data_IF_461989341393
#
_entry.id   IF_461989341393
#
_cell.length_a   1.000
_cell.length_b   1.000
_cell.length_c   1.000
_cell.angle_alpha   90.00
_cell.angle_beta   90.00
_cell.angle_gamma   90.00
#
_symmetry.space_group_name_H-M   'P 1'
#
loop_
_entity.id
_entity.type
_entity.pdbx_description
1 polymer ?
#
# COMPACT_ATOMS: atom_id res chain seq x y z
N UNK A 1 28.79 15.26 34.64
CA UNK A 1 29.95 15.07 33.95
C UNK A 1 30.77 13.70 34.25
N UNK A 2 31.41 13.63 33.37
CA UNK A 2 32.07 12.14 33.04
C UNK A 2 31.16 11.17 32.23
N UNK A 3 30.86 11.62 30.55
CA UNK A 3 32.20 11.18 29.66
C UNK A 3 31.45 11.75 28.81
N UNK A 4 32.72 12.59 28.82
CA UNK A 4 32.81 13.66 27.21
C UNK A 4 34.36 12.83 27.04
N UNK A 5 34.92 12.02 26.24
CA UNK A 5 36.25 11.60 25.80
C UNK A 5 36.34 10.47 25.66
N UNK A 6 35.95 10.47 24.25
CA UNK A 6 36.62 9.41 22.76
C UNK A 6 35.86 9.78 21.46
N UNK A 7 36.61 11.06 21.34
CA UNK A 7 36.63 11.24 20.19
C UNK A 7 38.26 10.81 19.81
N UNK A 8 37.88 9.57 18.81
CA UNK A 8 39.02 8.73 18.07
C UNK A 8 38.88 8.38 16.98
N UNK A 9 39.33 9.35 16.02
CA UNK A 9 39.49 9.82 14.64
C UNK A 9 39.72 8.37 13.84
N UNK A 10 38.34 7.56 13.20
CA UNK A 10 38.35 7.39 12.21
C UNK A 10 38.06 8.00 11.07
N UNK A 11 38.99 8.80 10.57
CA UNK A 11 38.42 9.29 9.20
C UNK A 11 38.46 8.99 8.05
N UNK A 12 38.04 7.18 7.93
CA UNK A 12 37.59 6.74 6.52
C UNK A 12 36.28 7.40 6.27
N UNK A 13 36.78 7.91 4.85
CA UNK A 13 35.71 8.68 4.40
C UNK A 13 34.71 7.13 4.07
N UNK A 14 33.29 7.79 4.70
CA UNK A 14 32.67 6.43 4.53
C UNK A 14 31.66 6.81 3.03
N UNK A 15 31.82 5.56 2.47
CA UNK A 15 31.81 5.64 1.17
C UNK A 15 30.21 5.86 0.88
N UNK A 16 29.72 6.62 0.01
CA UNK A 16 28.62 7.19 -0.64
C UNK A 16 27.05 6.49 -0.14
N UNK A 17 27.41 5.22 -0.93
CA UNK A 17 26.58 4.31 -0.67
C UNK A 17 26.46 3.93 0.99
N UNK A 18 27.54 4.03 1.86
CA UNK A 18 26.64 4.40 3.56
C UNK A 18 25.81 4.97 3.79
N UNK A 19 26.01 6.10 3.46
CA UNK A 19 24.95 7.14 3.88
C UNK A 19 23.57 7.15 2.89
N UNK A 20 23.28 5.95 1.92
CA UNK A 20 21.97 5.73 1.10
C UNK A 20 21.02 5.09 2.30
N UNK A 21 20.40 6.04 2.59
CA UNK A 21 18.96 5.97 3.82
C UNK A 21 17.84 5.00 2.90
N UNK A 22 16.68 4.92 4.02
CA UNK A 22 15.59 4.35 3.20
C UNK A 22 14.78 5.41 1.92
N UNK A 23 15.51 6.23 2.14
CA UNK A 23 14.47 7.30 1.05
C UNK A 23 14.67 6.71 -0.61
N UNK A 24 15.53 6.25 -0.98
CA UNK A 24 15.45 5.97 -2.48
C UNK A 24 14.89 4.88 -2.42
N UNK A 25 14.72 3.77 -1.43
CA UNK A 25 13.83 2.58 -1.66
C UNK A 25 12.25 3.48 -1.25
N UNK A 26 11.83 3.99 -0.58
CA UNK A 26 10.56 4.39 -0.47
C UNK A 26 10.12 5.56 -1.46
N UNK A 27 10.94 5.90 -2.32
CA UNK A 27 11.01 6.82 -3.78
C UNK A 27 10.34 5.36 -4.80
N UNK A 28 11.22 4.66 -4.85
CA UNK A 28 11.01 3.15 -5.70
C UNK A 28 9.73 2.57 -5.50
N UNK A 29 9.58 2.84 -4.22
CA UNK A 29 7.88 1.87 -3.87
C UNK A 29 7.26 2.82 -4.34
N UNK A 30 6.87 4.29 -3.95
CA UNK A 30 5.73 5.06 -3.70
C UNK A 30 5.68 5.07 -5.24
N UNK A 31 6.81 5.00 -6.75
CA UNK A 31 6.45 4.94 -7.78
C UNK A 31 5.43 3.93 -8.94
N UNK A 32 6.09 2.97 -7.96
CA UNK A 32 5.10 1.61 -7.93
C UNK A 32 4.07 2.06 -7.45
N UNK A 33 3.62 2.03 -6.20
CA UNK A 33 2.37 2.17 -5.76
C UNK A 33 1.44 3.18 -6.64
N UNK A 34 1.89 4.13 -7.09
CA UNK A 34 1.46 5.07 -8.36
C UNK A 34 0.60 4.38 -9.52
N UNK A 35 1.79 4.06 -9.86
CA UNK A 35 1.44 2.75 -11.61
C UNK A 35 0.48 1.79 -10.59
N UNK A 36 0.64 1.47 -10.11
CA UNK A 36 -0.19 -0.29 -9.68
C UNK A 36 -1.93 0.36 -9.48
N UNK A 37 -2.08 1.23 -8.86
CA UNK A 37 -3.61 2.07 -8.46
C UNK A 37 -3.94 2.12 -9.89
N UNK A 38 -3.36 2.72 -10.66
CA UNK A 38 -3.87 2.84 -12.31
C UNK A 38 -4.51 1.73 -12.72
N UNK A 39 -3.90 0.59 -12.74
CA UNK A 39 -3.73 -0.62 -13.28
C UNK A 39 -5.31 -1.22 -12.00
N UNK A 40 -4.80 -0.90 -10.99
CA UNK A 40 -6.21 -1.56 -10.44
C UNK A 40 -7.64 -1.09 -10.75
N UNK A 41 -7.64 0.44 -10.60
CA UNK A 41 -8.83 1.20 -10.91
C UNK A 41 -9.06 0.48 -12.33
N UNK A 42 -8.68 0.51 -13.53
CA UNK A 42 -8.75 0.41 -14.50
C UNK A 42 -9.45 -1.50 -15.04
N UNK A 43 -9.18 -1.99 -13.73
CA UNK A 43 -9.76 -3.27 -13.72
C UNK A 43 -10.72 -3.46 -12.52
N UNK A 44 -10.67 -2.85 -11.30
CA UNK A 44 -12.11 -2.83 -10.54
C UNK A 44 -13.55 -1.96 -11.90
N UNK A 45 -12.87 -1.02 -12.72
CA UNK A 45 -14.21 -0.87 -13.80
C UNK A 45 -14.45 -1.84 -14.40
N UNK A 46 -13.85 -2.79 -14.88
CA UNK A 46 -14.06 -3.51 -15.86
C UNK A 46 -14.41 -5.36 -15.23
N UNK A 47 -14.06 -5.16 -14.21
CA UNK A 47 -15.04 -6.36 -13.36
C UNK A 47 -16.24 -6.20 -12.66
N UNK A 48 -16.49 -4.45 -12.51
CA UNK A 48 -17.81 -4.13 -12.22
C UNK A 48 -18.81 -3.92 -13.29
N UNK A 49 -18.19 -3.71 -14.83
CA UNK A 49 -19.09 -3.77 -15.79
C UNK A 49 -19.81 -5.39 -16.10
N UNK A 50 -18.63 -6.14 -15.88
CA UNK A 50 -18.75 -7.47 -16.52
C UNK A 50 -19.31 -8.42 -15.66
N UNK A 51 -19.18 -8.32 -14.50
CA UNK A 51 -19.85 -9.69 -13.22
C UNK A 51 -20.73 -8.92 -12.60
N UNK A 52 -20.68 -8.14 -12.26
CA UNK A 52 -21.63 -6.94 -11.34
C UNK A 52 -23.18 -6.69 -11.87
N UNK A 53 -22.86 -6.15 -12.91
CA UNK A 53 -23.79 -5.32 -14.11
C UNK A 53 -24.28 -6.58 -15.05
N UNK A 54 -23.06 -7.24 -15.12
CA UNK A 54 -23.23 -8.28 -16.59
C UNK A 54 -23.97 -7.70 -17.55
N UNK A 55 -23.00 -6.41 -17.97
CA UNK A 55 -23.98 -5.89 -19.29
C UNK A 55 -22.36 -6.51 -20.68
N UNK A 56 -23.14 -6.45 -22.19
CA UNK A 56 -22.16 -7.15 -23.16
C UNK A 56 -21.21 -6.49 -23.14
N UNK A 57 -19.95 -7.81 -23.58
CA UNK A 57 -18.34 -6.96 -23.51
C UNK A 57 -18.18 -6.10 -24.71
N UNK A 58 -19.09 -5.85 -25.67
CA UNK A 58 -18.68 -4.46 -26.72
C UNK A 58 -19.02 -3.29 -25.96
N UNK A 59 -19.88 -3.16 -24.91
CA UNK A 59 -20.66 -2.36 -24.02
C UNK A 59 -19.65 -1.64 -23.05
N UNK A 60 -18.82 -2.79 -22.62
CA UNK A 60 -17.61 -2.68 -21.21
C UNK A 60 -16.55 -2.04 -22.09
N UNK A 61 -16.05 -2.28 -23.15
CA UNK A 61 -14.72 -1.60 -24.52
C UNK A 61 -14.68 -0.32 -24.39
N UNK A 62 -16.36 0.13 -24.42
CA UNK A 62 -16.77 1.48 -25.16
C UNK A 62 -17.45 2.53 -23.95
N UNK A 63 -17.30 2.19 -22.53
CA UNK A 63 -18.12 2.76 -21.40
C UNK A 63 -17.40 4.34 -21.39
N UNK A 64 -16.88 4.71 -21.70
CA UNK A 64 -16.67 6.04 -21.81
C UNK A 64 -17.55 6.51 -22.64
N UNK A 65 -18.15 6.23 -23.85
CA UNK A 65 -19.06 6.94 -25.05
C UNK A 65 -19.97 7.58 -24.12
N UNK A 66 -20.64 8.70 -24.93
CA UNK A 66 -21.89 9.91 -24.74
C UNK A 66 -22.96 8.40 -25.13
N UNK A 67 -22.97 7.90 -25.60
CA UNK A 67 -24.29 6.85 -25.95
C UNK A 67 -24.32 6.04 -24.52
N UNK A 68 -23.48 5.99 -23.55
CA UNK A 68 -23.64 4.74 -22.47
C UNK A 68 -23.48 5.32 -21.25
N UNK A 69 -23.47 6.73 -21.32
CA UNK A 69 -23.50 7.92 -19.67
C UNK A 69 -24.68 7.27 -18.78
N UNK A 70 -25.55 6.73 -18.96
CA UNK A 70 -26.74 5.83 -17.81
C UNK A 70 -25.73 4.67 -17.27
N UNK A 71 -25.42 3.86 -18.26
CA UNK A 71 -24.86 2.89 -17.62
C UNK A 71 -22.83 3.27 -17.50
N UNK A 72 -22.38 3.95 -17.69
CA UNK A 72 -20.76 4.96 -16.65
C UNK A 72 -21.45 4.71 -15.39
N UNK A 73 -22.65 5.74 -15.21
CA UNK A 73 -22.80 6.42 -14.02
C UNK A 73 -22.84 4.97 -12.96
N UNK A 74 -23.84 3.95 -13.76
CA UNK A 74 -24.28 3.05 -12.40
C UNK A 74 -22.76 2.36 -12.57
N UNK A 75 -21.86 1.77 -13.30
CA UNK A 75 -20.50 1.36 -12.91
C UNK A 75 -19.95 1.98 -11.94
N UNK A 76 -19.29 3.19 -12.36
CA UNK A 76 -19.23 4.49 -11.50
C UNK A 76 -19.61 4.30 -9.96
N UNK A 77 -20.75 4.58 -9.64
CA UNK A 77 -21.31 4.22 -8.53
C UNK A 77 -20.95 3.23 -7.47
N UNK A 78 -21.10 1.86 -8.45
CA UNK A 78 -20.75 0.61 -7.92
C UNK A 78 -18.62 0.57 -7.40
N UNK A 79 -18.40 1.48 -8.31
CA UNK A 79 -17.13 1.08 -7.91
C UNK A 79 -16.46 2.49 -6.95
N UNK A 80 -17.13 3.05 -6.96
CA UNK A 80 -17.33 4.27 -5.66
C UNK A 80 -17.62 3.89 -4.34
N UNK A 81 -18.46 3.07 -4.17
CA UNK A 81 -19.42 2.14 -3.23
C UNK A 81 -17.88 1.25 -3.07
N UNK A 82 -17.44 0.35 -3.79
CA UNK A 82 -16.61 -0.66 -3.43
C UNK A 82 -15.29 0.26 -2.89
N UNK A 83 -15.00 1.14 -3.63
CA UNK A 83 -13.86 2.15 -3.56
C UNK A 83 -13.67 2.34 -1.91
N UNK A 84 -14.80 2.98 -1.50
CA UNK A 84 -15.26 3.18 -0.06
C UNK A 84 -15.26 2.49 1.09
N UNK A 85 -15.55 0.96 0.42
CA UNK A 85 -15.26 -0.10 1.53
C UNK A 85 -14.40 -0.37 1.47
N UNK A 86 -13.32 -0.60 0.59
CA UNK A 86 -12.01 -0.95 0.73
C UNK A 86 -11.01 -0.19 1.16
N UNK A 87 -11.08 1.47 1.23
CA UNK A 87 -10.37 2.13 1.76
C UNK A 87 -10.43 2.08 3.49
N UNK A 88 -12.13 2.07 3.86
CA UNK A 88 -12.31 1.65 5.18
C UNK A 88 -11.64 0.25 5.95
N UNK A 89 -11.58 -0.62 4.82
CA UNK A 89 -11.24 -1.86 5.51
C UNK A 89 -9.36 -1.87 5.33
N UNK A 90 -9.12 -1.29 4.29
CA UNK A 90 -7.79 -0.96 4.28
C UNK A 90 -7.35 -0.25 5.28
N UNK A 91 -7.32 0.63 5.65
CA UNK A 91 -7.14 2.18 6.70
C UNK A 91 -7.82 1.85 8.29
N UNK A 92 -8.56 1.25 8.43
CA UNK A 92 -9.49 1.12 9.78
C UNK A 92 -8.78 -0.06 10.58
N UNK A 93 -8.49 -1.15 9.93
CA UNK A 93 -7.74 -2.23 10.64
C UNK A 93 -6.26 -1.96 10.50
N UNK A 94 -5.11 -1.44 9.93
CA UNK A 94 -3.95 -0.48 10.22
C UNK A 94 -3.87 -0.12 11.44
N UNK A 95 -4.90 0.92 11.26
CA UNK A 95 -4.96 1.73 12.02
C UNK A 95 -5.07 1.82 14.01
N UNK A 96 -5.75 0.63 14.00
CA UNK A 96 -5.83 0.21 15.07
C UNK A 96 -4.39 -0.57 15.65
N UNK A 97 -4.42 -1.26 14.64
CA UNK A 97 -2.92 -2.15 14.69
C UNK A 97 -1.30 -1.23 14.96
N UNK A 98 -1.55 -0.58 13.98
CA UNK A 98 -0.18 0.78 14.26
C UNK A 98 -0.59 1.15 15.86
N UNK A 99 -1.13 1.43 16.94
CA UNK A 99 -1.06 1.62 18.29
C UNK A 99 -0.70 0.70 18.57
N UNK A 100 -0.50 -0.73 18.27
CA UNK A 100 0.42 -1.81 18.74
C UNK A 100 1.38 -1.77 18.23
N UNK A 101 1.73 -2.11 16.60
CA UNK A 101 2.88 -2.19 15.91
C UNK A 101 3.80 -0.82 16.43
N UNK A 102 3.52 0.00 16.39
CA UNK A 102 4.35 1.62 17.52
C UNK A 102 5.28 0.84 18.40
N UNK A 103 4.29 0.66 19.72
CA UNK A 103 5.05 0.33 20.83
C UNK A 103 5.52 -0.88 20.51
N UNK A 104 5.40 -2.17 19.45
CA UNK A 104 5.90 -3.16 19.49
C UNK A 104 7.61 -2.90 18.88
N UNK A 105 7.68 -2.33 17.76
CA UNK A 105 8.27 -1.61 16.79
C UNK A 105 9.45 -1.01 17.81
N UNK A 106 9.43 0.02 18.73
CA UNK A 106 10.08 0.62 19.69
C UNK A 106 11.25 -0.92 20.54
N UNK A 107 10.12 -1.80 20.64
CA UNK A 107 10.88 -3.35 21.45
C UNK A 107 12.10 -4.04 20.49
N UNK A 108 11.36 -4.34 19.49
CA UNK A 108 12.05 -5.19 18.51
C UNK A 108 12.57 -5.00 18.02
N UNK A 109 12.88 -3.33 17.03
CA UNK A 109 13.55 -2.40 16.17
C UNK A 109 12.87 -2.54 14.89
N UNK A 110 12.86 -1.13 14.45
CA UNK A 110 12.06 -0.59 13.07
C UNK A 110 12.35 -1.43 12.09
N UNK A 111 12.79 -2.36 11.67
CA UNK A 111 12.85 -3.73 10.43
C UNK A 111 12.04 -4.16 10.49
N UNK A 112 11.52 -5.17 11.09
CA UNK A 112 10.51 -6.33 11.60
C UNK A 112 8.89 -5.58 10.18
N UNK A 113 9.06 -4.31 11.26
CA UNK A 113 7.91 -3.72 10.85
C UNK A 113 7.21 -3.48 9.36
N UNK A 114 8.86 -2.99 8.63
CA UNK A 114 8.20 -2.91 7.63
C UNK A 114 8.64 -4.00 6.38
N UNK A 115 9.84 -5.24 7.12
CA UNK A 115 9.05 -6.41 6.08
C UNK A 115 7.77 -7.16 6.55
N UNK A 116 6.85 -6.79 7.40
CA UNK A 116 5.31 -7.07 7.47
C UNK A 116 4.83 -6.28 6.54
N UNK A 117 5.05 -4.88 6.78
CA UNK A 117 4.01 -4.35 5.48
C UNK A 117 4.10 -5.20 4.26
N UNK A 118 5.74 -5.00 3.75
CA UNK A 118 6.21 -5.51 2.61
C UNK A 118 5.29 -7.19 1.96
N UNK A 119 5.18 -8.02 2.86
CA UNK A 119 4.59 -9.53 2.85
C UNK A 119 2.97 -9.36 2.52
N UNK A 120 2.80 -8.12 3.07
CA UNK A 120 1.26 -7.83 3.47
C UNK A 120 0.93 -7.31 1.50
N UNK A 121 1.97 -5.99 1.48
CA UNK A 121 1.58 -5.84 -0.42
C UNK A 121 1.86 -6.97 -1.43
N UNK A 122 3.14 -7.80 -0.92
CA UNK A 122 2.91 -8.86 -1.87
C UNK A 122 1.79 -10.41 -1.79
N UNK A 123 1.44 -9.84 -0.49
CA UNK A 123 0.18 -10.85 -0.43
C UNK A 123 -1.49 -10.34 -1.51
N UNK A 124 -1.41 -8.76 -1.24
CA UNK A 124 -2.57 -7.86 -1.82
C UNK A 124 -2.50 -8.36 -3.10
N UNK A 125 -1.08 -8.00 -4.16
CA UNK A 125 -1.01 -8.04 -4.98
C UNK A 125 -1.54 -9.36 -5.84
N UNK A 126 -0.87 -10.52 -5.14
CA UNK A 126 -1.20 -11.92 -5.75
C UNK A 126 -2.71 -12.62 -5.38
N UNK A 127 -3.29 -12.03 -4.34
CA UNK A 127 -4.68 -12.13 -4.06
C UNK A 127 -5.26 -11.62 -5.48
N UNK A 128 -4.76 -10.08 -5.92
CA UNK A 128 -5.74 -9.36 -7.00
C UNK A 128 -5.28 -10.24 -8.28
N UNK A 129 -4.24 -10.61 -8.45
CA UNK A 129 -4.03 -11.83 -9.51
C UNK A 129 -5.13 -12.79 -9.86
N UNK A 130 -4.88 -13.84 -8.62
CA UNK A 130 -5.78 -14.54 -8.72
C UNK A 130 -7.31 -14.08 -8.90
N UNK A 131 -8.07 -12.84 -8.33
CA UNK A 131 -9.16 -12.35 -8.18
C UNK A 131 -9.41 -12.24 -9.99
N UNK A 132 -8.06 -11.80 -11.07
CA UNK A 132 -8.18 -11.39 -12.30
C UNK A 132 -8.09 -12.83 -13.11
N UNK A 133 -7.77 -13.46 -12.65
CA UNK A 133 -7.84 -15.29 -12.86
C UNK A 133 -9.24 -15.92 -12.95
N UNK A 134 -10.08 -15.20 -12.29
CA UNK A 134 -12.06 -15.99 -12.19
C UNK A 134 -12.59 -14.73 -12.37
N UNK A 135 -13.11 -15.24 -13.73
CA UNK A 135 -13.71 -14.33 -14.06
C UNK A 135 -15.70 -14.12 -13.35
N UNK A 136 -15.71 -15.34 -12.08
CA UNK A 136 -17.14 -15.64 -11.67
C UNK A 136 -17.22 -14.59 -10.48
N UNK A 137 -15.64 -14.42 -9.67
CA UNK A 137 -15.68 -13.50 -8.78
C UNK A 137 -16.49 -12.09 -8.94
N UNK A 138 -17.43 -11.62 -7.74
CA UNK A 138 -17.86 -10.31 -7.99
C UNK A 138 -16.58 -9.29 -7.16
N UNK A 139 -16.93 -8.15 -7.50
CA UNK A 139 -16.08 -7.10 -7.19
C UNK A 139 -15.55 -6.96 -5.79
N UNK A 140 -16.93 -7.20 -5.29
CA UNK A 140 -16.67 -7.48 -3.37
C UNK A 140 -15.86 -8.40 -3.09
N UNK A 141 -15.68 -9.69 -3.94
CA UNK A 141 -14.74 -10.70 -3.26
C UNK A 141 -13.15 -10.31 -2.58
N UNK A 142 -13.32 -9.09 -3.65
CA UNK A 142 -11.63 -8.38 -3.70
C UNK A 142 -11.35 -8.47 -2.08
N UNK A 143 -12.14 -7.61 -1.48
CA UNK A 143 -12.18 -6.80 -0.13
C UNK A 143 -11.95 -8.22 0.40
N UNK A 144 -12.64 -9.19 0.69
CA UNK A 144 -12.09 -10.66 1.20
C UNK A 144 -11.14 -11.23 1.06
N UNK A 145 -10.81 -11.53 -0.34
CA UNK A 145 -9.49 -12.30 -0.48
C UNK A 145 -7.71 -11.33 -0.42
N UNK A 146 -8.00 -10.01 -0.56
CA UNK A 146 -7.10 -9.38 -0.89
C UNK A 146 -6.94 -8.19 0.26
N UNK A 147 -8.10 -7.29 0.22
CA UNK A 147 -7.94 -6.09 1.45
C UNK A 147 -7.45 -6.58 3.06
N UNK A 148 -8.31 -7.64 3.53
CA UNK A 148 -8.49 -7.93 4.53
C UNK A 148 -7.39 -8.66 4.89
N UNK A 149 -6.56 -10.10 4.24
CA UNK A 149 -5.21 -10.67 4.57
C UNK A 149 -4.24 -9.62 4.54
N UNK A 150 -4.07 -8.56 3.55
CA UNK A 150 -3.26 -7.53 3.64
C UNK A 150 -3.18 -6.56 4.57
N UNK A 151 -4.19 -6.10 5.25
CA UNK A 151 -4.69 -5.12 6.31
C UNK A 151 -4.10 -5.41 7.30
N UNK A 152 -3.97 -6.66 7.74
CA UNK A 152 -3.73 -7.45 8.75
C UNK A 152 -2.61 -7.60 9.49
N UNK A 153 -1.75 -7.45 8.12
CA UNK A 153 -0.01 -7.56 8.42
C UNK A 153 0.37 -5.50 8.60
N UNK A 154 -0.77 -4.95 8.72
CA UNK A 154 -0.37 -3.49 8.61
C UNK A 154 0.00 -2.66 6.87
N UNK A 155 -0.04 -3.37 6.44
CA UNK A 155 -0.11 -2.88 4.62
C UNK A 155 1.16 -1.77 4.70
N UNK A 156 0.68 -0.90 3.28
CA UNK A 156 1.43 0.35 3.61
C UNK A 156 1.77 1.33 4.33
N UNK A 157 0.74 1.21 5.71
CA UNK A 157 0.77 1.97 6.67
C UNK A 157 1.92 1.75 7.96
N UNK A 158 2.51 0.39 7.89
CA UNK A 158 3.48 -0.01 8.49
C UNK A 158 4.79 0.45 7.77
N UNK A 159 4.69 0.26 6.27
CA UNK A 159 6.00 0.63 5.68
C UNK A 159 6.53 2.23 5.91
N UNK A 160 5.43 3.26 5.49
CA UNK A 160 5.47 4.83 5.82
C UNK A 160 5.81 4.87 7.69
N UNK A 161 5.50 4.11 8.43
CA UNK A 161 5.61 4.37 9.44
C UNK A 161 6.85 4.35 10.01
N UNK A 162 6.85 3.23 9.38
CA UNK A 162 8.68 2.61 10.02
C UNK A 162 9.34 3.22 9.18
N UNK A 163 9.38 3.77 8.08
CA UNK A 163 10.35 4.30 7.22
C UNK A 163 10.72 6.05 7.78
N UNK A 164 9.37 6.71 7.76
CA UNK A 164 9.25 7.64 8.58
C UNK A 164 10.31 7.42 10.17
N UNK A 165 9.62 6.78 10.66
CA UNK A 165 10.74 6.42 11.68
C UNK A 165 12.12 6.39 11.85
N UNK A 166 12.60 5.53 10.98
CA UNK A 166 14.07 5.09 10.72
C UNK A 166 14.67 6.15 10.09
N UNK A 167 13.63 7.26 9.84
CA UNK A 167 14.70 8.64 9.33
C UNK A 167 14.66 9.53 10.50
N UNK A 168 13.86 9.26 11.20
CA UNK A 168 13.91 10.27 12.68
C UNK A 168 15.36 9.76 13.57
N UNK A 169 15.39 8.17 13.52
CA UNK A 169 16.50 7.98 14.31
C UNK A 169 17.99 8.30 14.09
N UNK A 170 17.86 8.13 12.38
CA UNK A 170 19.40 8.66 12.20
C UNK A 170 19.39 9.99 12.00
N UNK A 171 18.93 10.59 12.20
CA UNK A 171 19.12 12.54 11.88
C UNK A 171 19.47 12.55 13.57
N UNK A 172 20.66 13.71 13.29
CA UNK A 172 20.96 14.27 14.95
C UNK A 172 20.14 14.59 15.57
N UNK A 173 20.48 15.34 17.15
CA UNK A 173 19.17 15.85 17.90
C UNK A 173 19.24 17.23 16.90
N UNK A 174 20.31 18.00 17.04
CA UNK A 174 20.17 19.58 16.53
C UNK A 174 19.57 19.72 15.22
N UNK A 175 19.36 18.34 14.43
CA UNK A 175 18.72 18.74 12.80
C UNK A 175 17.56 17.91 12.91
N UNK A 176 16.83 17.76 14.00
CA UNK A 176 15.56 16.98 14.56
C UNK A 176 14.33 17.93 14.60
#
# INVERSE_FOLDING_TARGET
MEDYHQFNGDTRSKSWYTKISVEPVMFLYMASYMLSTVVEQAFFVHKACTVDLRLPADTCADITSQAHEEEYKRVQVVVSTFHQYESWASHAVPMVLAFYLGAWSDRIGRKLPMLLGLVGSVIYWIALLLNSLQDSWSLQMVLYTATFPAALTGGSLAIFMSAVSYVCDITSPDER
#
